data_IF_983149375219
#
_entry.id   IF_983149375219
#
_cell.length_a   1.000
_cell.length_b   1.000
_cell.length_c   1.000
_cell.angle_alpha   90.00
_cell.angle_beta   90.00
_cell.angle_gamma   90.00
#
_symmetry.space_group_name_H-M   'P 1'
#
loop_
_entity.id
_entity.type
_entity.pdbx_description
1 polymer ?
#
# COMPACT_ATOMS: atom_id res chain seq x y z
N UNK A 1 -23.19 -25.42 6.82
CA UNK A 1 -23.66 -24.29 5.30
C UNK A 1 -23.41 -23.08 6.18
N UNK A 2 -24.21 -22.23 6.76
CA UNK A 2 -24.80 -21.13 7.40
C UNK A 2 -23.02 -20.57 7.91
N UNK A 3 -22.27 -21.33 8.36
CA UNK A 3 -21.11 -20.80 8.66
C UNK A 3 -20.23 -20.64 7.56
N UNK A 4 -20.11 -20.96 6.55
CA UNK A 4 -19.47 -21.02 5.67
C UNK A 4 -19.75 -19.67 4.52
N UNK A 5 -21.20 -19.47 4.23
CA UNK A 5 -21.46 -18.57 3.82
C UNK A 5 -21.61 -16.95 4.46
N UNK A 6 -21.15 -17.26 5.71
CA UNK A 6 -21.06 -16.29 6.61
C UNK A 6 -19.78 -15.89 6.58
N UNK A 7 -18.24 -16.69 6.70
CA UNK A 7 -17.08 -16.45 6.47
C UNK A 7 -17.19 -15.78 4.71
N UNK A 8 -17.38 -16.25 3.77
CA UNK A 8 -17.43 -15.86 2.65
C UNK A 8 -17.46 -14.35 2.49
N UNK A 9 -19.29 -13.74 2.98
CA UNK A 9 -19.78 -12.64 3.31
C UNK A 9 -18.34 -11.54 3.71
N UNK A 10 -18.25 -12.25 4.88
CA UNK A 10 -17.54 -11.26 5.32
C UNK A 10 -15.87 -10.76 5.26
N UNK A 11 -15.23 -12.17 4.52
CA UNK A 11 -14.37 -11.99 3.46
C UNK A 11 -14.35 -11.03 2.35
N UNK A 12 -15.88 -11.16 1.87
CA UNK A 12 -16.10 -10.57 0.23
C UNK A 12 -16.22 -8.75 1.07
N UNK A 13 -16.70 -8.69 2.16
CA UNK A 13 -16.78 -7.27 2.82
C UNK A 13 -15.54 -6.34 3.10
N UNK A 14 -14.23 -7.46 3.76
CA UNK A 14 -13.16 -6.78 4.01
C UNK A 14 -12.69 -6.69 3.01
N UNK A 15 -13.08 -7.25 1.88
CA UNK A 15 -12.10 -7.05 0.63
C UNK A 15 -12.31 -5.50 -0.09
N UNK A 16 -13.93 -5.70 -0.36
CA UNK A 16 -14.58 -4.25 -0.50
C UNK A 16 -13.89 -3.17 0.07
N UNK A 17 -13.97 -3.14 1.66
CA UNK A 17 -13.18 -2.07 2.40
C UNK A 17 -11.69 -1.96 2.16
N UNK A 18 -11.29 -2.46 1.85
CA UNK A 18 -9.18 -2.65 1.75
C UNK A 18 -9.50 -2.36 0.16
N UNK A 19 -9.84 -2.84 -0.89
CA UNK A 19 -9.80 -2.17 -1.94
C UNK A 19 -9.15 -0.49 -1.89
N UNK A 20 -10.48 -0.03 -1.86
CA UNK A 20 -10.17 1.48 -2.02
C UNK A 20 -8.93 2.12 -1.66
N UNK A 21 -8.71 1.57 0.12
CA UNK A 21 -7.26 2.15 0.40
C UNK A 21 -6.24 1.65 -0.28
N UNK A 22 -6.19 0.69 -1.36
CA UNK A 22 -5.21 -0.08 -2.01
C UNK A 22 -5.21 0.70 -3.38
N UNK A 23 -6.20 1.80 -3.83
CA UNK A 23 -6.45 1.97 -4.90
C UNK A 23 -5.52 3.89 -4.07
N UNK A 24 -5.93 4.30 -2.96
CA UNK A 24 -5.41 5.55 -2.86
C UNK A 24 -3.83 5.59 -2.83
N UNK A 25 -3.05 4.36 -2.30
CA UNK A 25 -2.00 4.35 -1.77
C UNK A 25 -0.91 3.75 -3.92
N UNK A 26 -1.39 3.51 -4.53
CA UNK A 26 -1.64 3.56 -5.98
C UNK A 26 -1.67 4.95 -6.35
N UNK A 27 -2.52 5.36 -6.23
CA UNK A 27 -2.48 6.87 -7.02
C UNK A 27 -1.43 7.69 -5.93
N UNK A 28 -0.92 7.85 -4.80
CA UNK A 28 0.24 8.27 -4.26
C UNK A 28 1.47 7.93 -4.90
N UNK A 29 1.97 6.56 -5.45
CA UNK A 29 3.11 6.15 -6.44
C UNK A 29 3.11 6.83 -7.34
N UNK A 30 1.96 7.12 -8.21
CA UNK A 30 1.77 7.51 -9.33
C UNK A 30 2.44 8.81 -9.61
N UNK A 31 1.63 9.31 -8.52
CA UNK A 31 2.08 11.10 -8.78
C UNK A 31 3.11 11.36 -8.20
N UNK A 32 3.90 10.52 -7.41
CA UNK A 32 5.77 10.22 -7.10
C UNK A 32 6.34 10.14 -8.29
N UNK A 33 6.18 9.04 -8.94
CA UNK A 33 6.66 8.71 -10.37
C UNK A 33 6.59 9.39 -11.33
N UNK A 34 5.22 10.48 -11.83
CA UNK A 34 4.94 11.76 -12.16
C UNK A 34 5.32 12.67 -12.31
N UNK A 35 6.48 12.87 -10.80
CA UNK A 35 6.60 14.27 -10.11
C UNK A 35 5.40 15.15 -10.27
N UNK A 36 4.55 14.88 -10.13
CA UNK A 36 3.75 16.01 -9.83
C UNK A 36 3.54 17.28 -8.64
N UNK A 37 2.74 17.92 -8.99
CA UNK A 37 3.35 19.59 -8.40
C UNK A 37 2.96 19.26 -6.81
N UNK A 38 1.80 18.23 -6.40
CA UNK A 38 1.98 17.91 -5.06
C UNK A 38 2.14 16.69 -4.85
N UNK A 39 2.93 15.76 -4.48
CA UNK A 39 3.66 14.39 -3.78
C UNK A 39 3.19 14.56 -2.53
N UNK A 40 1.95 13.06 -2.11
CA UNK A 40 2.31 12.71 -0.74
C UNK A 40 3.28 11.65 -0.44
N UNK A 41 3.89 11.57 0.13
CA UNK A 41 4.77 10.13 0.47
C UNK A 41 5.27 9.64 1.57
N UNK A 42 5.06 8.78 1.89
CA UNK A 42 5.89 8.20 3.80
C UNK A 42 6.44 6.74 3.36
N UNK A 43 7.14 6.51 4.59
CA UNK A 43 7.70 5.55 4.18
C UNK A 43 6.18 4.45 4.59
N UNK A 44 5.54 4.67 5.24
CA UNK A 44 4.08 3.53 4.98
C UNK A 44 3.26 3.94 4.01
N UNK A 45 3.63 4.56 3.43
CA UNK A 45 2.85 4.49 1.54
C UNK A 45 3.58 3.60 1.22
N UNK A 46 5.30 3.35 0.54
CA UNK A 46 5.70 2.53 0.21
C UNK A 46 5.64 1.28 0.94
N UNK A 47 5.62 0.89 2.02
CA UNK A 47 5.08 -0.24 2.66
C UNK A 47 3.71 -1.56 2.19
N UNK A 48 3.07 -0.11 2.36
CA UNK A 48 1.21 -0.61 2.05
C UNK A 48 1.34 -1.10 0.75
N UNK A 49 1.65 -0.47 -0.62
CA UNK A 49 1.80 -0.84 -1.97
C UNK A 49 2.63 -2.21 -2.02
N UNK A 50 4.10 -1.98 -1.85
CA UNK A 50 4.67 -3.16 -1.84
C UNK A 50 4.45 -4.64 -1.17
N UNK A 51 3.56 -4.34 -0.11
CA UNK A 51 2.51 -5.69 0.65
C UNK A 51 1.49 -5.59 0.11
N UNK A 52 1.11 -4.93 -0.60
CA UNK A 52 -0.70 -4.79 -1.95
C UNK A 52 -1.02 -6.52 -2.42
N UNK A 53 0.16 -6.88 -2.60
CA UNK A 53 -0.11 -8.21 -3.31
C UNK A 53 -0.44 -9.44 -2.28
N UNK A 54 0.27 -9.56 -1.21
CA UNK A 54 -0.06 -10.17 -0.42
C UNK A 54 -1.35 -10.27 -0.05
N UNK A 55 -1.55 -8.99 0.52
CA UNK A 55 -3.13 -8.85 1.14
C UNK A 55 -4.53 -9.40 0.56
N UNK A 56 -3.74 -8.65 -0.98
CA UNK A 56 -5.07 -9.46 -1.97
C UNK A 56 -5.18 -10.49 -2.44
N UNK A 57 -3.64 -11.71 -2.46
CA UNK A 57 -4.00 -12.65 -2.43
C UNK A 57 -4.41 -13.36 -1.31
N UNK A 58 -3.97 -13.08 -0.20
CA UNK A 58 -4.58 -14.00 1.37
C UNK A 58 -6.53 -13.79 1.28
N UNK A 59 -6.87 -12.32 0.97
CA UNK A 59 -8.16 -12.46 0.68
C UNK A 59 -9.07 -12.71 -0.68
N UNK A 60 -8.52 -12.54 -1.29
CA UNK A 60 -9.31 -13.51 -2.66
C UNK A 60 -8.88 -14.54 -2.75
N UNK A 61 -7.71 -15.33 -2.20
CA UNK A 61 -7.52 -16.92 -1.73
C UNK A 61 -8.12 -17.33 -0.63
N UNK A 62 -8.48 -16.61 -0.07
CA UNK A 62 -9.75 -16.90 0.98
C UNK A 62 -11.17 -17.53 0.39
N UNK A 63 -11.96 -15.79 -0.01
CA UNK A 63 -13.05 -16.61 -0.93
C UNK A 63 -12.76 -17.46 -1.93
N UNK A 64 -12.18 -17.73 -2.83
CA UNK A 64 -11.73 -19.09 -3.73
C UNK A 64 -11.43 -20.27 -3.22
N UNK A 65 -11.27 -20.53 -2.21
CA UNK A 65 -10.76 -21.67 -1.02
C UNK A 65 -12.61 -21.91 -0.61
N UNK A 66 -13.11 -20.82 0.60
CA UNK A 66 -14.41 -21.42 0.30
C UNK A 66 -15.56 -21.50 -0.68
N UNK A 67 -15.34 -20.73 -1.76
CA UNK A 67 -16.36 -21.22 -2.87
C UNK A 67 -16.31 -22.35 -3.60
N UNK A 68 -14.54 -22.97 -3.77
CA UNK A 68 -14.48 -24.14 -4.65
C UNK A 68 -13.92 -25.31 -3.81
N UNK A 69 -13.82 -24.92 -2.20
CA UNK A 69 -13.36 -26.05 -1.09
C UNK A 69 -12.42 -26.24 -1.76
N UNK A 70 -11.32 -25.58 -2.61
CA UNK A 70 -10.05 -26.05 -2.92
C UNK A 70 -8.49 -25.05 -2.88
N UNK A 71 -7.56 -25.98 -1.86
CA UNK A 71 -6.60 -24.95 -2.01
C UNK A 71 -5.96 -24.76 -3.66
N UNK A 72 -5.35 -23.31 -3.67
CA UNK A 72 -4.25 -22.98 -4.91
C UNK A 72 -3.02 -24.20 -4.65
N UNK A 73 -2.62 -24.59 -5.97
CA UNK A 73 -1.70 -25.89 -5.90
C UNK A 73 -0.07 -25.00 -5.72
N UNK A 74 0.04 -23.93 -5.99
CA UNK A 74 1.34 -23.04 -5.75
C UNK A 74 1.52 -22.22 -4.36
N UNK A 75 0.46 -21.97 -3.20
CA UNK A 75 0.12 -21.64 -1.84
C UNK A 75 1.06 -20.81 -1.44
N UNK A 76 2.08 -21.82 -1.28
CA UNK A 76 3.34 -21.76 -0.09
C UNK A 76 4.43 -21.18 -0.99
N UNK A 77 4.59 -21.52 -2.38
CA UNK A 77 5.81 -20.69 -3.01
C UNK A 77 5.74 -19.25 -3.12
N UNK A 78 3.94 -18.87 -3.58
CA UNK A 78 3.25 -17.85 -3.63
C UNK A 78 3.55 -17.06 -2.28
N UNK A 79 3.20 -17.32 -0.82
CA UNK A 79 3.00 -16.81 0.49
C UNK A 79 4.54 -16.40 0.36
N UNK A 80 5.17 -17.24 0.14
CA UNK A 80 6.61 -17.38 0.59
C UNK A 80 7.47 -15.80 0.01
N UNK A 81 7.26 -15.94 -1.17
CA UNK A 81 7.94 -14.97 -2.03
C UNK A 81 6.97 -13.41 -1.75
N UNK A 82 5.95 -13.21 -1.23
CA UNK A 82 5.05 -12.31 -0.75
C UNK A 82 5.42 -12.13 0.14
N UNK A 83 5.77 -12.70 1.33
CA UNK A 83 6.05 -12.58 2.77
C UNK A 83 7.46 -11.93 2.89
N UNK A 84 8.46 -12.95 1.86
CA UNK A 84 9.90 -12.34 1.66
C UNK A 84 9.69 -10.71 1.11
N UNK A 85 8.93 -10.20 0.34
CA UNK A 85 8.69 -8.76 -0.51
C UNK A 85 8.20 -8.43 0.45
N UNK A 86 7.29 -8.56 1.39
CA UNK A 86 6.65 -7.73 2.64
C UNK A 86 8.35 -7.05 4.09
N UNK A 87 8.67 -8.22 4.03
CA UNK A 87 9.85 -8.12 5.40
C UNK A 87 11.22 -6.95 4.46
N UNK A 88 11.51 -7.52 3.04
CA UNK A 88 11.98 -6.82 2.59
C UNK A 88 11.78 -5.13 2.44
N UNK A 89 10.44 -5.15 2.44
CA UNK A 89 10.24 -3.51 2.00
C UNK A 89 10.37 -2.66 3.34
N UNK A 90 9.75 -3.84 4.52
CA UNK A 90 9.78 -2.77 5.70
C UNK A 90 11.48 -2.30 5.95
N UNK A 91 12.49 -3.23 5.54
CA UNK A 91 14.04 -3.08 5.62
C UNK A 91 14.31 -2.21 4.76
N UNK A 92 14.10 -1.58 3.92
CA UNK A 92 13.94 -1.16 2.44
C UNK A 92 13.41 0.35 2.90
N UNK A 93 12.46 0.59 3.77
CA UNK A 93 11.54 1.56 3.90
C UNK A 93 12.36 2.83 4.10
N UNK A 94 13.05 2.69 5.25
CA UNK A 94 13.75 3.94 5.51
C UNK A 94 14.35 4.51 4.56
N UNK A 95 15.59 3.61 4.17
CA UNK A 95 16.37 4.23 3.25
C UNK A 95 15.76 4.96 1.87
N UNK A 96 14.57 4.34 1.27
CA UNK A 96 13.88 4.95 0.30
C UNK A 96 13.01 6.12 0.78
N UNK A 97 12.76 6.34 1.98
CA UNK A 97 11.93 7.16 1.93
C UNK A 97 12.87 8.50 2.56
N UNK A 98 14.22 8.22 2.88
CA UNK A 98 15.29 9.46 3.00
C UNK A 98 15.73 9.75 1.25
N UNK A 99 15.91 8.63 0.74
CA UNK A 99 15.81 8.68 -0.65
C UNK A 99 15.03 9.66 -1.24
N UNK A 100 13.55 9.32 -1.28
CA UNK A 100 13.02 10.23 -1.94
C UNK A 100 12.98 11.83 -1.17
N UNK A 101 12.43 11.63 0.07
CA UNK A 101 12.91 13.36 0.27
C UNK A 101 13.94 14.25 0.07
N UNK A 102 15.36 13.66 0.10
CA UNK A 102 16.46 14.56 -0.72
C UNK A 102 16.43 14.64 -2.13
N UNK A 103 15.50 13.76 -2.62
CA UNK A 103 15.40 13.66 -4.27
C UNK A 103 14.31 15.05 -4.30
N UNK A 104 13.41 14.95 -3.58
CA UNK A 104 12.27 15.69 -4.09
C UNK A 104 12.52 17.07 -3.51
N UNK A 105 13.40 17.30 -2.45
CA UNK A 105 13.90 18.77 -1.99
C UNK A 105 15.04 19.74 -2.72
N UNK A 106 15.94 18.29 -3.26
CA UNK A 106 17.07 18.27 -4.35
C UNK A 106 16.26 19.01 -5.94
N UNK A 107 15.10 19.00 -5.90
CA UNK A 107 14.19 19.22 -7.35
C UNK A 107 13.48 20.74 -6.56
N UNK A 108 13.73 20.94 -5.90
CA UNK A 108 12.85 22.50 -5.43
C UNK A 108 11.66 22.29 -4.23
N UNK A 109 11.22 20.96 -4.60
CA UNK A 109 10.05 20.25 -3.46
C UNK A 109 10.16 21.26 -1.82
N UNK A 110 9.20 21.61 -1.59
CA UNK A 110 8.92 22.43 -0.18
C UNK A 110 8.10 21.24 0.79
N UNK A 111 8.24 21.11 1.81
CA UNK A 111 7.52 19.69 2.35
C UNK A 111 6.17 20.69 3.13
N UNK A 112 5.40 20.45 3.63
CA UNK A 112 3.85 21.17 4.41
C UNK A 112 4.23 20.25 5.63
N UNK A 113 3.63 21.70 6.56
CA UNK A 113 3.32 21.42 7.39
C UNK A 113 2.08 20.03 8.15
N UNK A 114 3.04 19.24 9.28
CA UNK A 114 2.09 18.19 8.82
C UNK A 114 1.04 18.04 10.48
N UNK A 115 0.03 17.94 10.53
CA UNK A 115 -0.76 17.70 11.34
C UNK A 115 -0.53 17.05 12.75
N UNK A 116 0.09 16.01 12.15
CA UNK A 116 0.62 14.52 12.93
C UNK A 116 1.87 13.79 12.64
N UNK A 117 3.04 13.57 13.44
CA UNK A 117 3.55 12.89 13.17
C UNK A 117 3.51 11.75 12.62
N UNK A 118 2.14 10.90 13.16
CA UNK A 118 1.77 9.65 12.17
C UNK A 118 1.18 10.39 10.74
N UNK A 119 0.91 11.48 10.07
CA UNK A 119 0.53 11.38 8.92
C UNK A 119 1.93 11.68 7.87
N UNK A 120 1.28 11.41 6.51
CA UNK A 120 2.83 11.52 5.27
C UNK A 120 2.84 12.61 5.04
N UNK A 121 3.96 12.88 4.63
CA UNK A 121 4.47 14.22 4.11
C UNK A 121 3.89 14.52 3.07
N UNK A 122 3.84 15.45 2.54
CA UNK A 122 2.96 16.28 1.40
C UNK A 122 4.38 17.24 0.69
N UNK A 123 4.67 17.13 -0.11
CA UNK A 123 5.73 17.66 -0.68
C UNK A 123 4.89 18.37 -2.46
N UNK A 124 5.62 19.45 -2.01
CA UNK A 124 4.34 20.52 -3.07
C UNK A 124 5.74 21.80 -3.80
N UNK A 125 5.60 21.96 -4.97
CA UNK A 125 6.10 23.15 -5.73
C UNK A 125 6.01 24.21 -5.33
N UNK A 126 4.80 24.52 -4.94
CA UNK A 126 4.67 25.89 -4.41
C UNK A 126 3.75 25.76 -3.29
N UNK A 127 4.24 26.64 -2.23
CA UNK A 127 3.96 26.49 -0.71
C UNK A 127 1.76 27.08 -1.19
N UNK A 128 1.41 27.80 -1.92
CA UNK A 128 0.39 28.38 -1.82
C UNK A 128 -0.69 26.49 -2.33
N UNK A 129 0.01 25.25 -2.23
CA UNK A 129 -1.24 24.31 -3.03
C UNK A 129 -0.86 23.86 -1.20
N UNK A 130 -0.32 24.05 0.12
CA UNK A 130 -0.63 23.69 1.21
C UNK A 130 -1.33 24.13 1.95
N UNK A 131 -2.47 23.17 2.07
CA UNK A 131 -3.67 22.98 2.73
C UNK A 131 -3.54 23.33 3.78
#
# INVERSE_FOLDING_TARGET
MKNRLLKTLGAIIVLLILTPMMCLVNIYIIELIKMEDEITFSASIFISFISSPLVFYALAGSIYVFIFNRMPKFKEIIIKYLAMLMIASFIVSLPVSFYVDYKLKSNGYVVCDRISWMSPNTYVRDLSLCR
#
